data_IF_914294611431
#
_entry.id   IF_914294611431
#
_cell.length_a   1.000
_cell.length_b   1.000
_cell.length_c   1.000
_cell.angle_alpha   90.00
_cell.angle_beta   90.00
_cell.angle_gamma   90.00
#
_symmetry.space_group_name_H-M   'P 1'
#
loop_
_entity.id
_entity.type
_entity.pdbx_description
1 polymer ?
#
# COMPACT_ATOMS: atom_id res chain seq x y z
N UNK A 1 -22.99 -15.80 -48.62
CA UNK A 1 -24.00 -16.09 -47.82
C UNK A 1 -22.91 -16.78 -46.58
N UNK A 2 -22.30 -16.26 -45.57
CA UNK A 2 -21.94 -16.97 -44.71
C UNK A 2 -20.83 -16.15 -43.45
N UNK A 3 -21.59 -15.49 -42.56
CA UNK A 3 -22.13 -15.67 -41.61
C UNK A 3 -20.79 -16.32 -40.83
N UNK A 4 -20.70 -15.68 -39.88
CA UNK A 4 -20.77 -15.97 -38.34
C UNK A 4 -19.29 -16.65 -37.87
N UNK A 5 -18.18 -15.25 -37.38
CA UNK A 5 -17.54 -15.38 -36.15
C UNK A 5 -17.39 -13.89 -35.31
N UNK A 6 -18.25 -13.36 -34.54
CA UNK A 6 -17.87 -13.49 -33.25
C UNK A 6 -16.47 -12.58 -33.13
N UNK A 7 -16.59 -11.59 -32.43
CA UNK A 7 -16.66 -11.54 -31.20
C UNK A 7 -15.10 -10.87 -30.72
N UNK A 8 -14.97 -9.50 -30.25
CA UNK A 8 -13.79 -9.02 -29.25
C UNK A 8 -12.53 -8.96 -29.85
N UNK A 9 -12.30 -7.29 -29.49
CA UNK A 9 -10.87 -7.41 -28.79
C UNK A 9 -10.18 -5.45 -29.34
N UNK A 10 -11.29 -4.87 -28.65
CA UNK A 10 -10.47 -3.74 -28.06
C UNK A 10 -10.26 -3.51 -26.76
N UNK A 11 -9.17 -4.23 -26.52
CA UNK A 11 -8.81 -4.12 -24.85
C UNK A 11 -7.41 -3.28 -25.80
N UNK A 12 -7.61 -2.25 -25.71
CA UNK A 12 -6.23 -1.37 -24.98
C UNK A 12 -5.79 -1.65 -23.65
N UNK A 13 -4.87 -2.45 -23.63
CA UNK A 13 -4.47 -3.07 -22.26
C UNK A 13 -3.91 -1.77 -20.87
N UNK A 14 -4.72 -1.81 -19.67
CA UNK A 14 -3.98 -0.72 -18.52
C UNK A 14 -3.43 -1.92 -18.50
N UNK A 15 -2.29 -1.65 -18.38
CA UNK A 15 -1.09 -1.78 -17.86
C UNK A 15 -0.66 -1.47 -16.26
N UNK A 16 -1.43 -2.47 -15.19
CA UNK A 16 -1.35 -2.08 -14.24
C UNK A 16 0.04 -3.06 -13.86
N UNK A 17 0.87 -2.49 -14.23
CA UNK A 17 2.26 -2.97 -13.79
C UNK A 17 2.91 -2.34 -12.28
N UNK A 18 3.35 -3.67 -11.83
CA UNK A 18 4.12 -3.60 -10.75
C UNK A 18 4.01 -4.43 -9.68
N UNK A 19 4.00 -6.06 -9.54
CA UNK A 19 5.23 -6.48 -9.15
C UNK A 19 5.47 -6.00 -7.60
N UNK A 20 4.93 -6.22 -6.43
CA UNK A 20 5.25 -8.05 -5.97
C UNK A 20 6.39 -8.31 -5.43
N UNK A 21 6.63 -7.84 -3.62
CA UNK A 21 7.26 -8.35 -3.07
C UNK A 21 6.85 -8.46 -1.97
N UNK A 22 6.79 -10.14 -1.52
CA UNK A 22 6.02 -10.31 -0.15
C UNK A 22 5.90 -9.91 0.92
N UNK A 23 4.95 -9.43 1.37
CA UNK A 23 4.26 -10.00 2.54
C UNK A 23 3.10 -9.06 2.51
N UNK A 24 1.84 -9.24 3.19
CA UNK A 24 0.99 -8.42 3.51
C UNK A 24 1.92 -7.31 5.18
N UNK A 25 3.03 -6.42 4.58
CA UNK A 25 3.38 -5.43 5.46
C UNK A 25 2.33 -4.27 5.70
N UNK A 26 1.28 -4.43 5.98
CA UNK A 26 0.71 -3.28 6.20
C UNK A 26 1.72 -2.53 7.11
N UNK A 27 1.20 -1.36 6.72
CA UNK A 27 1.85 -0.09 7.30
C UNK A 27 1.32 0.40 8.34
N UNK A 28 1.51 0.69 9.51
CA UNK A 28 1.20 1.35 10.46
C UNK A 28 1.65 2.79 10.63
N UNK A 29 0.72 3.70 11.10
CA UNK A 29 0.83 5.20 11.05
C UNK A 29 0.24 5.63 12.41
N UNK A 30 0.42 7.02 12.89
CA UNK A 30 -0.49 7.18 14.06
C UNK A 30 -1.27 8.47 13.55
N UNK A 31 -2.53 9.15 13.87
CA UNK A 31 -3.30 9.31 13.31
C UNK A 31 -2.63 11.32 14.22
N UNK A 32 -1.65 11.22 14.86
CA UNK A 32 -1.27 12.08 15.76
C UNK A 32 0.21 12.72 14.96
N UNK A 33 0.39 11.26 14.16
CA UNK A 33 2.17 11.61 13.49
C UNK A 33 1.84 11.75 11.64
N UNK A 34 2.93 11.97 11.57
CA UNK A 34 3.16 12.23 9.56
C UNK A 34 3.93 10.74 9.39
N UNK A 35 4.29 9.78 10.47
CA UNK A 35 4.95 8.91 10.28
C UNK A 35 4.70 7.28 10.07
N UNK A 36 4.99 6.75 9.31
CA UNK A 36 4.23 5.44 9.60
C UNK A 36 5.68 4.57 9.59
N UNK A 37 5.20 3.32 9.91
CA UNK A 37 6.33 1.74 10.47
C UNK A 37 5.61 0.89 9.87
N UNK A 38 6.61 -0.51 10.06
CA UNK A 38 5.91 -1.65 10.40
C UNK A 38 5.23 -1.94 11.66
N UNK A 39 4.46 -3.12 11.63
CA UNK A 39 3.95 -3.78 12.65
C UNK A 39 4.61 -3.97 14.24
N UNK A 40 6.04 -4.91 13.04
CA UNK A 40 6.74 -5.12 14.25
C UNK A 40 7.84 -3.95 15.11
N UNK A 41 8.01 -3.41 14.46
CA UNK A 41 8.77 -1.77 14.36
C UNK A 41 7.99 -1.11 15.61
N UNK A 42 9.09 -1.20 17.22
CA UNK A 42 9.40 -0.53 18.67
C UNK A 42 8.48 0.41 18.73
N UNK A 43 8.60 2.06 17.73
CA UNK A 43 7.62 2.73 17.34
C UNK A 43 6.01 2.43 17.50
N UNK A 44 5.96 1.60 16.97
CA UNK A 44 4.40 1.21 16.97
C UNK A 44 3.92 0.99 18.23
N UNK A 45 4.39 0.63 18.49
CA UNK A 45 4.15 -0.16 20.48
C UNK A 45 3.58 0.93 21.43
N UNK A 46 4.24 2.34 21.24
CA UNK A 46 4.21 3.35 21.89
C UNK A 46 2.93 4.18 21.18
N UNK A 47 2.42 4.08 20.09
CA UNK A 47 1.44 4.17 19.50
C UNK A 47 0.48 3.61 20.05
N UNK A 48 -0.86 4.61 20.96
CA UNK A 48 -2.06 4.00 21.48
C UNK A 48 -2.84 3.41 20.24
N UNK A 49 -3.67 2.43 20.40
CA UNK A 49 -4.22 1.43 19.53
C UNK A 49 -5.81 2.69 18.72
N UNK A 50 -6.35 2.98 19.06
CA UNK A 50 -7.22 4.38 18.99
C UNK A 50 -6.45 5.14 17.88
N UNK A 51 -5.18 5.84 18.00
CA UNK A 51 -4.49 6.40 17.04
C UNK A 51 -3.93 5.31 15.63
N UNK A 52 -3.43 4.24 15.90
CA UNK A 52 -3.10 3.17 14.89
C UNK A 52 -4.09 3.40 13.75
N UNK A 53 -3.16 3.87 12.31
CA UNK A 53 -4.08 3.82 11.41
C UNK A 53 -3.30 2.89 10.40
N UNK A 54 -3.93 2.21 9.67
CA UNK A 54 -3.16 0.72 9.28
C UNK A 54 -3.16 1.19 7.29
N UNK A 55 -2.43 1.08 6.36
CA UNK A 55 -2.35 1.67 5.27
C UNK A 55 -2.21 0.24 4.28
N UNK A 56 -2.28 0.08 3.48
CA UNK A 56 -1.96 -1.05 2.39
C UNK A 56 -0.99 -1.15 1.73
N UNK A 57 0.01 0.14 1.60
CA UNK A 57 1.18 0.22 0.52
C UNK A 57 1.54 1.08 1.16
N UNK A 58 3.09 1.37 1.18
CA UNK A 58 3.76 2.65 1.19
C UNK A 58 3.64 3.65 0.40
N UNK A 59 3.27 3.60 -0.79
CA UNK A 59 2.26 4.64 -1.29
C UNK A 59 1.28 5.25 -1.18
N UNK A 60 0.37 4.56 -0.37
CA UNK A 60 -0.74 5.18 0.04
C UNK A 60 -0.66 5.85 1.50
N UNK A 61 0.35 5.24 1.95
CA UNK A 61 0.98 6.22 3.58
C UNK A 61 1.74 7.33 3.07
N UNK A 62 2.25 7.37 1.92
CA UNK A 62 3.07 8.82 1.49
C UNK A 62 2.13 9.48 1.05
N UNK A 63 1.16 8.84 -0.36
CA UNK A 63 0.22 9.87 -0.65
C UNK A 63 -0.80 10.51 0.08
N UNK A 64 -1.32 10.43 1.66
CA UNK A 64 -1.50 10.75 2.61
C UNK A 64 -0.98 11.50 3.31
N UNK A 65 0.62 11.25 2.77
CA UNK A 65 1.61 13.15 3.46
C UNK A 65 2.45 12.53 4.88
N UNK A 66 2.22 10.49 4.39
CA UNK A 66 2.95 9.86 5.85
C UNK A 66 4.85 9.80 5.06
N UNK A 67 5.08 10.18 6.29
CA UNK A 67 7.11 9.71 5.92
C UNK A 67 7.01 8.42 6.85
N UNK A 68 8.17 7.50 5.97
CA UNK A 68 9.05 7.09 6.76
C UNK A 68 9.68 7.01 7.82
N UNK A 69 9.25 6.07 8.91
CA UNK A 69 9.77 6.15 10.32
C UNK A 69 11.12 6.43 10.18
N UNK A 70 11.83 6.81 10.42
CA UNK A 70 13.36 6.88 10.74
C UNK A 70 13.73 5.76 11.56
N UNK A 71 13.76 5.42 12.88
CA UNK A 71 14.07 4.53 13.67
C UNK A 71 13.46 3.30 13.51
N UNK A 72 12.85 2.31 12.05
CA UNK A 72 12.44 1.81 11.69
C UNK A 72 13.18 1.28 10.37
N UNK A 73 13.35 -0.03 10.51
CA UNK A 73 14.64 -0.64 9.51
C UNK A 73 13.78 -1.43 8.61
N UNK A 74 13.95 -0.95 7.04
CA UNK A 74 13.21 -1.48 6.47
C UNK A 74 11.79 -1.13 5.96
N UNK A 75 12.13 0.57 5.82
CA UNK A 75 10.87 1.11 5.25
C UNK A 75 11.44 2.62 4.66
#
# INVERSE_FOLDING_TARGET
MESVRKTELRVTQFTAGGAGESAAKMYVGSKNGTAYYLPWCGGVKLINEENKIWFASKEDAETKGYKPAGNCKGI
#
